data_IF_637757597056
#
_entry.id   IF_637757597056
#
_cell.length_a   1.000
_cell.length_b   1.000
_cell.length_c   1.000
_cell.angle_alpha   90.00
_cell.angle_beta   90.00
_cell.angle_gamma   90.00
#
_symmetry.space_group_name_H-M   'P 1'
#
loop_
_entity.id
_entity.type
_entity.pdbx_description
1 polymer ?
#
# COMPACT_ATOMS: atom_id res chain seq x y z
N UNK A 1 -21.88 58.70 -27.72
CA UNK A 1 -21.11 58.64 -26.69
C UNK A 1 -21.75 57.34 -26.02
N UNK A 2 -20.68 56.40 -25.83
CA UNK A 2 -21.03 55.27 -25.34
C UNK A 2 -21.02 53.62 -26.03
N UNK A 3 -20.09 53.23 -26.44
CA UNK A 3 -19.93 51.53 -26.15
C UNK A 3 -18.40 51.20 -26.66
N UNK A 4 -17.39 51.34 -25.59
CA UNK A 4 -16.25 50.67 -25.54
C UNK A 4 -15.69 50.46 -23.98
N UNK A 5 -17.06 49.95 -23.50
CA UNK A 5 -16.53 48.92 -21.94
C UNK A 5 -16.81 47.54 -22.44
N UNK A 6 -17.23 47.04 -23.40
CA UNK A 6 -17.80 45.62 -23.59
C UNK A 6 -16.66 44.81 -23.65
N UNK A 7 -15.39 44.64 -24.18
CA UNK A 7 -14.70 43.63 -24.81
C UNK A 7 -13.29 43.48 -23.79
N UNK A 8 -13.46 44.48 -22.77
CA UNK A 8 -12.48 44.31 -21.41
C UNK A 8 -13.13 43.66 -20.51
N UNK A 9 -14.65 43.62 -20.05
CA UNK A 9 -15.20 42.80 -19.33
C UNK A 9 -15.38 41.37 -19.63
N UNK A 10 -15.65 41.35 -20.97
CA UNK A 10 -15.56 39.57 -21.61
C UNK A 10 -14.43 38.93 -21.98
N UNK A 11 -13.20 39.81 -22.27
CA UNK A 11 -11.66 39.25 -21.92
C UNK A 11 -11.47 38.72 -20.70
N UNK A 12 -11.15 39.23 -19.57
CA UNK A 12 -11.24 39.03 -18.05
C UNK A 12 -11.98 38.04 -17.68
N UNK A 13 -13.44 37.75 -18.17
CA UNK A 13 -14.52 36.63 -17.52
C UNK A 13 -13.84 35.06 -18.54
N UNK A 14 -13.28 35.85 -19.62
CA UNK A 14 -12.93 34.42 -20.07
C UNK A 14 -11.39 33.94 -19.58
N UNK A 15 -10.66 34.52 -19.61
CA UNK A 15 -9.71 34.34 -18.78
C UNK A 15 -9.83 33.97 -17.54
N UNK A 16 -10.61 34.30 -16.07
CA UNK A 16 -11.03 33.95 -15.55
C UNK A 16 -11.48 32.48 -14.98
N UNK A 17 -12.56 31.71 -16.56
CA UNK A 17 -13.14 31.36 -16.96
C UNK A 17 -11.80 29.58 -16.99
N UNK A 18 -11.45 30.40 -18.04
CA UNK A 18 -10.20 29.41 -18.38
C UNK A 18 -8.96 29.30 -17.04
N UNK A 19 -8.78 29.65 -16.23
CA UNK A 19 -7.97 29.97 -15.12
C UNK A 19 -8.36 29.01 -14.04
N UNK A 20 -9.68 28.93 -13.60
CA UNK A 20 -10.47 28.16 -13.10
C UNK A 20 -10.74 26.47 -13.13
N UNK A 21 -10.69 26.18 -14.68
CA UNK A 21 -10.66 25.44 -14.98
C UNK A 21 -9.83 24.39 -14.92
N UNK A 22 -8.74 25.05 -15.60
CA UNK A 22 -7.25 24.70 -15.50
C UNK A 22 -6.56 24.56 -13.76
N UNK A 23 -7.15 24.56 -13.22
CA UNK A 23 -7.09 24.92 -11.43
C UNK A 23 -7.38 23.01 -11.35
N UNK A 24 -8.03 22.19 -11.89
CA UNK A 24 -8.78 20.79 -11.97
C UNK A 24 -7.59 19.73 -12.53
N UNK A 25 -6.58 20.09 -12.62
CA UNK A 25 -5.91 19.26 -13.26
C UNK A 25 -5.49 18.22 -11.73
N UNK A 26 -6.56 17.06 -11.92
CA UNK A 26 -6.61 15.56 -11.30
C UNK A 26 -5.18 15.05 -11.46
N UNK A 27 -4.20 14.86 -10.23
CA UNK A 27 -3.08 13.67 -10.58
C UNK A 27 -4.35 12.79 -10.66
N UNK A 28 -3.58 12.11 -11.70
CA UNK A 28 -3.63 10.74 -12.31
C UNK A 28 -2.88 9.71 -12.02
N UNK A 29 -3.42 8.95 -10.66
CA UNK A 29 -2.95 7.53 -10.08
C UNK A 29 -3.12 6.70 -10.70
N UNK A 30 -2.45 5.97 -11.15
CA UNK A 30 -2.65 4.43 -11.75
C UNK A 30 -2.04 3.39 -10.89
N UNK A 31 -3.07 2.47 -10.54
CA UNK A 31 -2.83 1.22 -9.90
C UNK A 31 -2.33 0.30 -11.10
N UNK A 32 -1.02 0.07 -10.23
CA UNK A 32 -0.02 -1.41 -10.72
C UNK A 32 -0.70 -2.43 -10.65
N UNK A 33 -0.38 -3.37 -11.79
CA UNK A 33 -1.57 -4.94 -11.16
C UNK A 33 -1.05 -5.64 -10.30
N UNK A 34 -1.59 -6.52 -9.36
CA UNK A 34 -1.61 -6.96 -8.39
C UNK A 34 -0.42 -7.86 -8.34
N UNK A 35 0.36 -8.22 -8.89
CA UNK A 35 1.52 -9.15 -8.45
C UNK A 35 2.58 -8.99 -8.25
N UNK A 36 3.39 -8.95 -7.02
CA UNK A 36 4.24 -8.44 -6.38
C UNK A 36 5.18 -8.96 -7.46
N UNK A 37 5.53 -10.05 -8.08
CA UNK A 37 6.47 -10.78 -8.58
C UNK A 37 6.61 -10.18 -10.13
N UNK A 38 6.26 -9.20 -10.58
CA UNK A 38 6.16 -8.97 -12.09
C UNK A 38 6.99 -7.52 -11.97
N UNK A 39 6.87 -7.38 -10.69
CA UNK A 39 7.28 -5.34 -10.04
C UNK A 39 8.50 -5.76 -9.48
N UNK A 40 9.02 -7.47 -9.52
CA UNK A 40 10.76 -8.00 -8.76
C UNK A 40 10.44 -6.79 -7.27
N UNK A 41 9.79 -6.77 -6.36
CA UNK A 41 9.01 -6.15 -5.29
C UNK A 41 9.49 -7.39 -3.84
N UNK A 42 10.17 -6.69 -3.24
CA UNK A 42 10.94 -7.51 -1.65
C UNK A 42 10.29 -6.89 -0.58
N UNK A 43 9.17 -7.06 -0.44
CA UNK A 43 8.69 -6.54 1.25
C UNK A 43 8.24 -7.22 1.86
N UNK A 44 8.37 -7.40 3.13
CA UNK A 44 7.54 -8.45 4.60
C UNK A 44 7.08 -6.97 5.13
N UNK A 45 5.94 -7.01 5.52
CA UNK A 45 5.00 -6.21 6.75
C UNK A 45 4.47 -7.34 8.04
N UNK A 46 4.25 -6.63 8.63
CA UNK A 46 3.68 -7.46 10.17
C UNK A 46 2.95 -6.08 10.81
N UNK A 47 1.86 -6.80 11.55
CA UNK A 47 0.44 -5.93 11.60
C UNK A 47 0.40 -6.37 13.12
N UNK A 48 0.74 -5.39 14.14
CA UNK A 48 0.31 -5.69 15.89
C UNK A 48 -0.68 -4.56 16.23
N UNK A 49 -1.58 -5.51 17.09
CA UNK A 49 -2.22 -4.67 17.91
C UNK A 49 -1.60 -4.01 18.89
N UNK A 50 -2.16 -3.23 19.69
CA UNK A 50 -1.75 -2.25 20.64
C UNK A 50 -3.01 -2.36 21.60
N UNK A 51 -2.82 -1.98 22.23
CA UNK A 51 -3.49 -1.67 23.90
C UNK A 51 -4.50 -0.97 23.87
N UNK A 52 -4.75 0.04 23.01
CA UNK A 52 -5.56 1.16 22.85
C UNK A 52 -5.99 0.85 21.65
N UNK A 53 -6.50 -0.11 20.96
CA UNK A 53 -7.17 -0.49 19.84
C UNK A 53 -7.00 0.00 18.89
N UNK A 54 -5.41 0.71 19.17
CA UNK A 54 -4.64 0.63 16.95
C UNK A 54 -4.10 -0.26 17.21
N UNK A 55 -3.67 -0.44 15.52
CA UNK A 55 -2.80 -1.13 14.93
C UNK A 55 -1.38 -0.71 14.40
N UNK A 56 -0.98 -1.46 15.00
CA UNK A 56 1.10 -0.89 14.35
C UNK A 56 1.12 -1.43 13.14
N UNK A 57 1.36 -0.82 12.43
CA UNK A 57 1.53 -1.11 11.04
C UNK A 57 3.44 -1.01 10.38
N UNK A 58 4.51 -2.07 10.63
CA UNK A 58 5.27 -2.10 10.25
C UNK A 58 5.51 -2.39 8.83
N UNK A 59 6.16 -1.81 8.02
CA UNK A 59 6.49 -2.35 6.34
C UNK A 59 7.95 -1.87 6.67
N UNK A 60 8.80 -3.29 5.75
CA UNK A 60 9.71 -3.48 5.40
C UNK A 60 10.32 -3.39 3.50
N UNK A 61 10.53 -3.09 2.98
CA UNK A 61 10.98 -2.75 2.08
C UNK A 61 12.61 -2.98 1.50
N UNK A 62 12.63 -4.48 1.06
CA UNK A 62 14.30 -4.91 0.95
C UNK A 62 15.20 -4.67 -0.44
N UNK A 63 13.86 -5.10 -1.62
CA UNK A 63 13.82 -4.73 -2.45
C UNK A 63 12.94 -3.92 -2.94
N UNK A 64 13.32 -2.85 -3.97
CA UNK A 64 12.33 -1.56 -4.56
C UNK A 64 12.21 -2.33 -6.30
N UNK A 65 12.62 -3.08 -6.92
CA UNK A 65 12.71 -3.65 -8.01
C UNK A 65 12.44 -2.46 -9.50
N UNK A 66 11.76 -2.97 -9.85
CA UNK A 66 11.30 -1.91 -11.43
C UNK A 66 10.55 -0.59 -10.66
N UNK A 67 10.36 -0.50 -9.58
CA UNK A 67 10.12 1.35 -8.93
C UNK A 67 10.81 1.66 -8.74
N UNK A 68 12.17 1.80 -8.83
CA UNK A 68 13.37 2.70 -7.98
C UNK A 68 13.12 3.94 -8.41
N UNK A 69 13.42 4.63 -8.00
CA UNK A 69 13.70 4.76 -6.95
C UNK A 69 12.39 5.24 -6.05
N UNK A 70 11.50 4.35 -5.24
CA UNK A 70 10.13 4.66 -4.87
C UNK A 70 10.25 6.43 -4.31
N UNK A 71 8.91 6.90 -4.36
CA UNK A 71 9.14 7.84 -3.79
C UNK A 71 8.40 8.39 -2.57
N UNK A 72 7.05 7.27 -2.00
CA UNK A 72 6.93 7.68 -1.20
C UNK A 72 5.75 6.55 -0.95
N UNK A 73 5.55 6.32 0.77
CA UNK A 73 4.67 4.87 0.93
C UNK A 73 3.87 5.00 2.00
N UNK A 74 2.81 5.14 1.61
CA UNK A 74 1.28 5.55 2.74
C UNK A 74 0.67 4.37 3.37
N UNK A 75 -0.22 4.15 4.20
CA UNK A 75 -1.16 3.93 4.65
C UNK A 75 -2.65 4.48 4.08
N UNK A 76 -3.20 4.02 3.38
CA UNK A 76 -4.89 4.31 3.64
C UNK A 76 -5.30 3.51 3.66
N UNK A 77 -6.69 3.99 4.21
CA UNK A 77 -8.19 3.46 4.40
C UNK A 77 -9.49 4.00 3.59
N UNK A 78 -9.86 3.45 2.37
CA UNK A 78 -10.71 3.31 1.78
C UNK A 78 -12.22 2.95 1.96
N UNK A 79 -13.39 4.01 2.20
CA UNK A 79 -15.06 3.53 2.39
C UNK A 79 -14.98 2.74 2.06
N UNK A 80 -15.63 1.58 2.23
CA UNK A 80 -16.95 0.68 0.81
C UNK A 80 -17.64 1.49 -0.42
N UNK A 81 -17.05 0.66 -1.33
CA UNK A 81 -17.75 1.40 -2.91
C UNK A 81 -18.96 2.25 -2.53
N UNK A 82 -19.72 3.04 -2.86
CA UNK A 82 -20.98 3.67 -2.98
C UNK A 82 -21.43 2.95 -3.92
N UNK A 83 -22.77 3.16 -4.60
CA UNK A 83 -23.61 2.66 -5.58
C UNK A 83 -23.21 3.50 -7.01
N UNK A 84 -22.49 4.23 -6.69
CA UNK A 84 -21.78 5.69 -7.96
C UNK A 84 -20.84 4.66 -7.91
N UNK A 85 -19.93 4.04 -7.26
CA UNK A 85 -18.59 3.38 -7.38
C UNK A 85 -17.41 3.96 -6.62
N UNK A 86 -18.02 5.22 -6.11
CA UNK A 86 -17.28 6.14 -5.55
C UNK A 86 -16.55 5.76 -4.24
N UNK A 87 -15.38 6.04 -3.87
CA UNK A 87 -14.77 6.11 -2.48
C UNK A 87 -14.15 6.90 -2.04
N UNK A 88 -14.45 6.85 -0.38
CA UNK A 88 -14.02 8.56 0.00
C UNK A 88 -12.55 7.93 0.94
N UNK A 89 -11.67 8.65 1.49
CA UNK A 89 -10.48 8.77 2.15
C UNK A 89 -10.96 8.55 3.43
N UNK A 90 -11.11 7.90 4.26
CA UNK A 90 -11.09 7.32 5.68
C UNK A 90 -9.73 7.74 6.33
N UNK A 91 -8.58 7.42 5.86
CA UNK A 91 -7.45 7.75 6.55
C UNK A 91 -6.48 7.73 5.13
N UNK A 92 -5.44 8.55 5.59
CA UNK A 92 -4.10 8.74 4.83
C UNK A 92 -2.91 9.43 5.59
N UNK A 93 -2.33 7.90 5.98
CA UNK A 93 -1.15 8.40 6.96
C UNK A 93 -0.08 7.79 6.43
N UNK A 94 0.93 9.14 6.18
CA UNK A 94 2.38 8.89 5.45
C UNK A 94 3.17 7.71 6.37
N UNK A 95 3.91 7.20 5.77
CA UNK A 95 4.97 6.14 6.25
C UNK A 95 6.44 6.94 6.01
N UNK A 96 7.19 7.26 6.93
CA UNK A 96 8.40 7.67 6.86
C UNK A 96 9.49 5.95 6.44
N UNK A 97 9.97 6.16 5.52
CA UNK A 97 10.38 5.20 5.29
C UNK A 97 12.12 5.26 5.27
N UNK A 98 12.59 4.51 6.48
CA UNK A 98 14.36 5.00 6.39
C UNK A 98 14.87 3.77 6.15
N UNK A 99 16.60 4.06 5.68
CA UNK A 99 17.29 2.77 5.43
C UNK A 99 17.43 2.19 7.01
N UNK A 100 17.85 1.01 7.41
CA UNK A 100 18.38 0.03 8.58
C UNK A 100 19.66 0.15 7.90
N UNK A 101 20.61 -0.78 8.57
CA UNK A 101 22.26 -0.77 8.62
C UNK A 101 22.23 -1.62 7.40
N UNK A 102 21.40 -2.92 6.91
CA UNK A 102 21.56 -3.22 5.87
C UNK A 102 20.66 -2.90 4.32
N UNK A 103 20.65 -1.53 4.46
CA UNK A 103 20.15 -0.66 3.45
C UNK A 103 18.60 -1.14 3.13
N UNK A 104 17.86 -1.50 3.83
CA UNK A 104 16.22 -1.99 3.59
C UNK A 104 15.68 -0.96 4.22
N UNK A 105 14.71 -0.24 3.40
CA UNK A 105 13.81 0.40 3.82
C UNK A 105 12.76 0.04 4.61
N UNK A 106 12.94 0.39 6.12
CA UNK A 106 11.71 0.16 7.15
C UNK A 106 10.81 1.62 7.50
N UNK A 107 9.79 1.03 7.56
CA UNK A 107 8.87 2.31 7.83
C UNK A 107 7.81 1.89 9.03
N UNK A 108 7.37 2.68 9.97
CA UNK A 108 6.11 2.19 10.84
C UNK A 108 5.02 3.43 11.22
N UNK A 109 3.61 3.25 11.04
CA UNK A 109 2.76 3.81 11.34
C UNK A 109 1.83 3.00 12.31
N UNK A 110 0.75 4.05 13.16
CA UNK A 110 -0.49 3.56 14.11
C UNK A 110 -1.54 4.05 13.46
N UNK A 111 -2.45 2.85 13.19
CA UNK A 111 -3.83 3.33 12.83
C UNK A 111 -5.03 2.98 13.65
N UNK A 112 -6.01 3.43 13.57
CA UNK A 112 -7.22 2.85 14.38
C UNK A 112 -7.91 1.21 13.71
N UNK A 113 -7.79 0.63 14.80
CA UNK A 113 -8.10 -0.96 14.16
C UNK A 113 -9.41 -0.63 13.72
N UNK A 114 -10.51 -0.49 14.05
CA UNK A 114 -11.26 -0.75 13.21
C UNK A 114 -11.52 -0.24 11.22
N UNK A 115 -10.19 0.41 11.18
CA UNK A 115 -9.72 0.50 9.62
C UNK A 115 -8.87 -1.05 9.04
N UNK A 116 -8.34 -1.85 10.04
CA UNK A 116 -7.80 -2.93 9.33
C UNK A 116 -8.29 -3.48 7.62
N UNK A 117 -9.41 -3.34 7.84
CA UNK A 117 -9.84 -4.60 6.53
C UNK A 117 -10.00 -3.79 5.54
N UNK A 118 -9.91 -2.61 5.62
CA UNK A 118 -10.19 -1.35 4.44
C UNK A 118 -9.31 -1.22 4.12
N UNK A 119 -8.01 -1.35 4.98
CA UNK A 119 -6.57 -0.28 5.00
C UNK A 119 -5.66 -0.95 4.08
N UNK A 120 -4.61 -0.08 3.32
CA UNK A 120 -3.94 -0.67 2.38
C UNK A 120 -2.77 -0.16 2.52
N UNK A 121 -1.41 -0.76 2.30
CA UNK A 121 -0.30 0.23 2.31
C UNK A 121 -0.04 0.30 0.58
N UNK A 122 0.30 1.75 0.15
CA UNK A 122 0.21 2.40 -1.49
C UNK A 122 1.64 2.60 -0.76
N UNK A 123 2.14 1.99 -2.10
CA UNK A 123 3.58 2.31 -2.69
C UNK A 123 3.70 3.30 -4.07
N UNK A 124 4.06 4.28 -3.51
CA UNK A 124 4.01 5.55 -4.96
C UNK A 124 5.33 5.52 -5.87
N UNK A 125 5.58 5.28 -7.28
CA UNK A 125 6.59 6.05 -7.77
C UNK A 125 6.17 6.76 -9.07
N UNK A 126 7.26 7.83 -9.46
CA UNK A 126 7.16 8.42 -10.50
C UNK A 126 8.24 8.05 -11.45
N UNK A 127 8.69 6.76 -11.41
CA UNK A 127 9.58 5.86 -12.40
C UNK A 127 9.30 4.66 -12.38
N UNK A 128 9.19 4.01 -13.69
CA UNK A 128 9.34 2.52 -13.70
C UNK A 128 10.81 1.74 -15.14
N UNK A 129 11.04 0.90 -14.39
CA UNK A 129 12.70 0.55 -15.04
C UNK A 129 13.60 1.73 -14.95
N UNK A 130 13.34 3.13 -14.10
CA UNK A 130 14.15 3.96 -14.46
C UNK A 130 13.99 5.05 -15.87
N UNK A 131 12.35 4.80 -15.96
CA UNK A 131 12.18 5.76 -16.74
C UNK A 131 10.61 6.66 -15.65
N UNK A 132 11.20 7.65 -16.30
CA UNK A 132 9.68 8.73 -15.62
C UNK A 132 8.35 8.22 -16.20
N UNK A 133 7.84 8.75 -15.37
CA UNK A 133 6.09 8.37 -16.19
C UNK A 133 5.44 9.63 -16.80
N UNK A 134 5.37 9.40 -17.59
CA UNK A 134 5.01 11.28 -18.35
C UNK A 134 3.37 11.52 -17.72
N UNK A 135 2.76 10.99 -17.76
CA UNK A 135 1.26 10.79 -17.19
C UNK A 135 0.98 10.70 -15.84
N UNK A 136 1.71 10.89 -14.90
CA UNK A 136 1.35 11.02 -13.20
C UNK A 136 1.82 9.86 -12.78
N UNK A 137 1.32 9.46 -11.58
CA UNK A 137 2.32 8.57 -9.98
C UNK A 137 1.44 7.40 -10.57
N UNK A 138 2.02 6.22 -10.34
CA UNK A 138 2.29 4.95 -10.73
C UNK A 138 1.46 4.18 -9.23
N UNK A 139 1.02 3.53 -8.38
CA UNK A 139 0.66 3.38 -7.07
C UNK A 139 0.48 1.29 -7.04
N UNK A 140 1.43 0.80 -6.13
CA UNK A 140 1.00 -0.33 -5.95
C UNK A 140 0.04 -0.44 -4.73
N UNK A 141 -0.57 -1.31 -4.36
CA UNK A 141 -1.61 -1.16 -2.89
C UNK A 141 -1.75 -3.24 -2.10
N UNK A 142 -0.91 -3.11 -1.30
CA UNK A 142 -0.95 -4.03 -0.11
C UNK A 142 -1.66 -4.16 0.92
N UNK A 143 -2.83 -5.14 0.78
CA UNK A 143 -4.07 -5.21 1.34
C UNK A 143 -3.42 -5.69 2.87
N UNK A 144 -3.78 -4.86 3.90
CA UNK A 144 -2.89 -5.33 5.65
C UNK A 144 -3.26 -6.75 5.99
N UNK A 145 -4.72 -7.11 5.16
CA UNK A 145 -5.11 -8.37 5.39
C UNK A 145 -3.88 -9.58 5.30
N UNK A 146 -2.77 -8.94 4.00
CA UNK A 146 -1.85 -10.25 3.47
C UNK A 146 -0.33 -9.50 3.99
N UNK A 147 -0.61 -8.87 5.22
CA UNK A 147 0.84 -8.33 6.31
C UNK A 147 0.46 -8.73 7.34
N UNK A 148 -0.97 -8.88 7.83
CA UNK A 148 -1.27 -9.78 8.78
C UNK A 148 0.05 -11.25 9.00
N UNK A 149 0.97 -11.41 9.62
CA UNK A 149 1.79 -13.05 9.34
C UNK A 149 0.38 -13.82 9.82
N UNK A 150 0.49 -14.46 8.78
CA UNK A 150 0.02 -15.87 9.46
C UNK A 150 1.08 -16.18 10.20
N UNK A 151 1.14 -16.72 11.69
CA UNK A 151 2.43 -16.86 12.63
C UNK A 151 2.39 -18.19 11.51
N UNK A 152 3.89 -18.65 11.44
CA UNK A 152 4.35 -19.77 11.52
C UNK A 152 3.81 -20.21 12.81
N UNK A 153 2.72 -21.30 12.59
CA UNK A 153 3.12 -21.61 14.25
C UNK A 153 4.19 -22.76 14.58
N UNK A 154 5.55 -21.65 14.86
CA UNK A 154 6.44 -23.00 15.48
C UNK A 154 5.86 -23.99 16.89
N UNK A 155 5.55 -25.24 16.10
CA UNK A 155 5.81 -26.18 16.49
C UNK A 155 4.01 -26.81 16.21
N UNK A 156 4.28 -27.44 14.82
CA UNK A 156 3.58 -28.62 14.94
C UNK A 156 4.64 -29.49 16.24
N UNK A 157 3.77 -30.25 16.27
CA UNK A 157 4.52 -31.36 17.34
C UNK A 157 4.98 -32.31 16.53
N UNK A 158 6.06 -32.53 15.96
CA UNK A 158 6.64 -33.98 15.30
C UNK A 158 5.54 -34.92 15.80
N UNK A 159 4.94 -34.87 15.02
CA UNK A 159 4.56 -36.81 14.73
C UNK A 159 5.35 -37.66 15.44
N UNK A 160 5.38 -38.18 16.21
CA UNK A 160 6.19 -39.32 17.07
C UNK A 160 6.62 -40.43 16.09
N UNK A 161 7.78 -40.51 15.21
CA UNK A 161 8.11 -41.12 14.38
C UNK A 161 7.72 -42.81 14.63
N UNK A 162 7.40 -43.42 13.87
CA UNK A 162 6.21 -44.70 14.18
C UNK A 162 7.70 -45.82 14.99
N UNK A 163 7.21 -45.77 16.25
CA UNK A 163 7.92 -46.60 17.19
C UNK A 163 7.93 -48.39 16.54
N UNK A 164 8.89 -48.56 15.79
CA UNK A 164 8.73 -49.87 15.63
C UNK A 164 8.77 -50.94 16.09
N UNK A 165 7.36 -51.36 16.54
CA UNK A 165 6.58 -52.50 17.53
C UNK A 165 8.13 -53.43 17.66
N UNK A 166 8.33 -53.95 19.13
CA UNK A 166 9.38 -54.87 19.32
C UNK A 166 8.61 -56.34 18.69
N UNK A 167 10.04 -56.71 17.49
CA UNK A 167 9.14 -58.76 17.59
C UNK A 167 8.86 -59.74 18.37
N UNK A 168 7.64 -60.17 18.43
CA UNK A 168 7.30 -60.42 19.17
C UNK A 168 8.11 -62.16 19.43
N UNK A 169 8.59 -62.18 20.85
CA UNK A 169 9.60 -63.34 20.68
C UNK A 169 8.43 -64.46 21.26
N UNK A 170 7.84 -65.57 20.05
CA UNK A 170 7.29 -66.50 20.40
C UNK A 170 8.39 -67.38 21.10
N UNK A 171 8.24 -67.59 22.86
CA UNK A 171 9.15 -69.01 23.66
C UNK A 171 7.92 -69.62 24.34
N UNK A 172 7.81 -71.24 23.41
CA UNK A 172 7.09 -72.34 24.03
C UNK A 172 6.53 -72.13 25.26
N UNK A 173 5.69 -73.27 24.83
CA UNK A 173 5.29 -74.84 25.60
C UNK A 173 4.94 -75.77 24.75
#
# INVERSE_FOLDING_TARGET
MGSRFSFLTTGVLVVAAVALMSSRVWAVYYELGPSKDEWGLKYDGNVTATKDGKLNVQFKLADQGRLKPIHSVHVFALSHPRPDGSRTYLLKAPMAMKPNEEGILAGQVEIGGHLADLAVVRIFSYTVDGQPQRLGVRYYDIPLRKLVKKTPVAGAPRSPAPVALPPVSNTIR
#
